data_IF_118794632425
#
_entry.id   IF_118794632425
#
_cell.length_a   1.000
_cell.length_b   1.000
_cell.length_c   1.000
_cell.angle_alpha   90.00
_cell.angle_beta   90.00
_cell.angle_gamma   90.00
#
_symmetry.space_group_name_H-M   'P 1'
#
loop_
_entity.id
_entity.type
_entity.pdbx_description
1 polymer ?
#
# COMPACT_ATOMS: atom_id res chain seq x y z
N UNK A 1 -2.74 -28.74 0.86
CA UNK A 1 -3.28 -27.48 0.11
C UNK A 1 -2.16 -27.16 -0.79
N UNK A 2 -2.77 -27.24 -2.21
CA UNK A 2 -2.10 -26.57 -3.34
C UNK A 2 -2.52 -25.04 -3.66
N UNK A 3 -1.13 -24.55 -3.50
CA UNK A 3 -0.66 -22.73 -4.02
C UNK A 3 -0.79 -23.21 -5.18
N UNK A 4 -1.88 -22.29 -5.36
CA UNK A 4 -2.39 -21.91 -7.13
C UNK A 4 -1.67 -21.16 -7.84
N UNK A 5 -0.56 -21.80 -8.71
CA UNK A 5 -0.11 -21.49 -9.83
C UNK A 5 -0.81 -20.38 -10.50
N UNK A 6 0.06 -18.98 -10.18
CA UNK A 6 -0.07 -17.88 -10.23
C UNK A 6 0.50 -17.99 -12.57
N UNK A 7 -0.26 -18.13 -13.65
CA UNK A 7 0.73 -18.00 -14.95
C UNK A 7 0.61 -16.64 -14.98
N UNK A 8 1.67 -15.88 -14.97
CA UNK A 8 1.43 -14.66 -15.89
C UNK A 8 1.65 -14.58 -17.86
N UNK A 9 0.41 -14.20 -18.03
CA UNK A 9 0.09 -14.24 -19.07
C UNK A 9 1.41 -13.88 -19.79
N UNK A 10 2.68 -14.33 -20.48
CA UNK A 10 3.46 -13.96 -21.55
C UNK A 10 2.78 -14.34 -22.37
N UNK A 11 2.50 -13.23 -23.85
CA UNK A 11 2.47 -12.96 -24.76
C UNK A 11 1.42 -11.47 -25.18
N UNK A 12 2.17 -11.39 -26.44
CA UNK A 12 1.65 -9.94 -27.32
C UNK A 12 0.23 -10.27 -27.46
N UNK A 13 -0.38 -11.72 -27.61
CA UNK A 13 -1.72 -11.77 -27.89
C UNK A 13 -2.24 -11.00 -26.33
N UNK A 14 -2.16 -11.24 -25.17
CA UNK A 14 -3.60 -10.27 -24.14
C UNK A 14 -3.01 -8.36 -24.76
N UNK A 15 -2.28 -8.41 -25.32
CA UNK A 15 -2.37 -6.30 -25.35
C UNK A 15 -3.12 -6.45 -26.48
N UNK A 16 -3.16 -7.44 -27.23
CA UNK A 16 -3.75 -7.71 -29.00
C UNK A 16 -5.63 -7.64 -28.45
N UNK A 17 -5.59 -8.15 -27.61
CA UNK A 17 -7.19 -8.54 -27.17
C UNK A 17 -7.54 -7.48 -26.35
N UNK A 18 -7.11 -6.62 -25.60
CA UNK A 18 -7.29 -5.29 -24.93
C UNK A 18 -7.59 -3.83 -26.09
N UNK A 19 -6.85 -3.86 -26.87
CA UNK A 19 -6.61 -2.84 -28.27
C UNK A 19 -7.77 -3.19 -28.84
N UNK A 20 -7.95 -4.15 -29.22
CA UNK A 20 -9.45 -4.80 -29.95
C UNK A 20 -10.74 -4.79 -29.27
N UNK A 21 -10.92 -4.60 -27.73
CA UNK A 21 -11.93 -4.00 -27.25
C UNK A 21 -12.07 -2.56 -27.24
N UNK A 22 -10.69 -2.27 -26.46
CA UNK A 22 -10.71 -0.41 -26.93
C UNK A 22 -11.51 0.19 -28.13
N UNK A 23 -11.37 -0.38 -29.49
CA UNK A 23 -11.26 -0.01 -30.46
C UNK A 23 -12.77 -0.25 -30.75
N UNK A 24 -13.48 -1.35 -30.31
CA UNK A 24 -14.59 -1.33 -30.73
C UNK A 24 -15.54 -0.38 -29.44
N UNK A 25 -15.21 -0.37 -28.60
CA UNK A 25 -15.75 1.10 -27.64
C UNK A 25 -15.58 2.24 -28.60
N UNK A 26 -14.49 2.82 -29.17
CA UNK A 26 -14.92 3.98 -29.73
C UNK A 26 -15.25 4.22 -30.32
N UNK A 27 -15.72 2.79 -31.39
CA UNK A 27 -16.47 3.57 -32.68
C UNK A 27 -18.02 3.14 -32.46
N UNK A 28 -18.79 3.34 -31.27
CA UNK A 28 -19.90 3.21 -30.51
C UNK A 28 -20.34 4.63 -30.56
N UNK A 29 -19.16 5.36 -30.00
CA UNK A 29 -19.74 6.88 -29.14
C UNK A 29 -20.00 8.06 -30.46
N UNK A 30 -20.05 7.96 -31.42
CA UNK A 30 -20.21 8.84 -32.66
C UNK A 30 -22.10 8.64 -32.78
N UNK A 31 -23.03 9.13 -32.57
CA UNK A 31 -24.24 9.60 -32.23
C UNK A 31 -25.00 8.98 -31.26
N UNK A 32 -25.53 9.72 -30.51
CA UNK A 32 -27.00 9.19 -29.59
C UNK A 32 -26.92 10.39 -28.47
N UNK A 33 -27.42 11.20 -28.97
CA UNK A 33 -28.37 11.71 -27.75
C UNK A 33 -29.34 11.21 -26.84
N UNK A 34 -29.17 10.25 -26.27
CA UNK A 34 -30.73 9.87 -25.36
C UNK A 34 -29.81 9.44 -23.81
N UNK A 35 -30.04 9.54 -22.93
CA UNK A 35 -30.12 9.23 -21.61
C UNK A 35 -28.83 8.22 -21.37
N UNK A 36 -28.07 9.14 -21.10
CA UNK A 36 -26.38 8.67 -20.35
C UNK A 36 -27.06 7.45 -19.51
N UNK A 37 -27.31 6.44 -19.80
CA UNK A 37 -26.86 5.23 -19.22
C UNK A 37 -26.03 5.11 -18.69
N UNK A 38 -25.86 5.60 -17.49
CA UNK A 38 -24.44 5.73 -16.52
C UNK A 38 -23.73 4.04 -16.62
N UNK A 39 -22.84 4.38 -16.26
CA UNK A 39 -21.87 2.82 -16.59
C UNK A 39 -21.91 1.80 -15.35
N UNK A 40 -22.60 0.87 -15.39
CA UNK A 40 -22.88 -0.29 -14.28
C UNK A 40 -21.11 -0.74 -13.83
N UNK A 41 -20.67 -0.79 -12.93
CA UNK A 41 -19.23 -1.24 -12.18
C UNK A 41 -19.39 -1.80 -11.00
N UNK A 42 -19.20 -3.53 -11.45
CA UNK A 42 -18.75 -3.77 -10.17
C UNK A 42 -17.24 -4.45 -10.01
N UNK A 43 -16.88 -3.71 -8.49
CA UNK A 43 -15.08 -4.02 -7.98
C UNK A 43 -14.95 -5.21 -7.01
N UNK A 44 -14.10 -6.00 -7.41
CA UNK A 44 -13.98 -7.10 -6.80
C UNK A 44 -12.77 -6.78 -5.86
N UNK A 45 -12.46 -5.42 -5.65
CA UNK A 45 -11.47 -5.16 -5.29
C UNK A 45 -11.50 -3.91 -4.26
N UNK A 46 -10.68 -3.87 -2.87
CA UNK A 46 -10.57 -2.40 -2.51
C UNK A 46 -9.82 -1.61 -3.47
N UNK A 47 -8.46 -1.76 -3.65
CA UNK A 47 -7.98 -0.71 -4.58
C UNK A 47 -8.97 -0.56 -5.76
N UNK A 48 -9.37 -1.46 -6.53
CA UNK A 48 -10.10 -0.85 -7.48
C UNK A 48 -11.44 0.26 -7.20
N UNK A 49 -12.23 0.01 -6.05
CA UNK A 49 -13.40 0.45 -5.40
C UNK A 49 -12.56 1.89 -4.94
N UNK A 50 -11.77 1.70 -4.76
CA UNK A 50 -10.87 3.15 -3.77
C UNK A 50 -10.57 3.96 -5.32
N UNK A 51 -10.02 3.21 -6.38
CA UNK A 51 -9.67 4.15 -7.79
C UNK A 51 -10.80 4.78 -8.40
N UNK A 52 -11.60 4.03 -8.23
CA UNK A 52 -13.15 4.81 -8.95
C UNK A 52 -13.90 5.53 -8.10
N UNK A 53 -13.69 5.93 -6.69
CA UNK A 53 -13.60 6.81 -5.83
C UNK A 53 -13.23 7.84 -6.19
N UNK A 54 -11.62 7.55 -6.43
CA UNK A 54 -10.93 9.11 -6.14
C UNK A 54 -11.36 9.36 -7.75
N UNK A 55 -11.55 8.66 -8.71
CA UNK A 55 -11.87 9.76 -10.08
C UNK A 55 -13.49 10.17 -10.43
N UNK A 56 -13.86 10.58 -9.25
CA UNK A 56 -15.51 10.67 -8.94
C UNK A 56 -16.38 10.14 -9.80
N UNK A 57 -16.10 8.45 -9.78
CA UNK A 57 -17.22 7.91 -10.45
C UNK A 57 -17.87 6.66 -9.73
N UNK A 58 -18.14 6.69 -8.59
CA UNK A 58 -18.59 6.22 -7.16
C UNK A 58 -20.19 5.95 -7.46
N UNK A 59 -20.73 7.02 -7.84
CA UNK A 59 -22.73 7.02 -8.78
C UNK A 59 -22.28 5.64 -9.69
N UNK A 60 -21.60 5.23 -10.26
CA UNK A 60 -21.31 4.12 -11.17
C UNK A 60 -21.50 3.14 -10.62
N UNK A 61 -20.96 2.68 -9.27
CA UNK A 61 -21.01 1.74 -8.32
C UNK A 61 -22.37 0.96 -8.71
N UNK A 62 -22.15 -0.02 -8.49
CA UNK A 62 -23.71 -1.19 -8.13
C UNK A 62 -23.30 -2.42 -7.59
N UNK A 63 -21.99 -2.37 -7.58
CA UNK A 63 -21.27 -3.62 -6.46
C UNK A 63 -20.21 -3.57 -6.02
N UNK A 64 -19.72 -3.55 -4.59
CA UNK A 64 -18.44 -3.51 -4.36
C UNK A 64 -17.67 -4.67 -3.51
N UNK A 65 -16.32 -4.46 -3.53
CA UNK A 65 -16.26 -5.51 -2.49
C UNK A 65 -15.88 -5.09 -0.72
N UNK A 66 -16.78 -6.38 -0.42
CA UNK A 66 -17.16 -6.16 0.90
C UNK A 66 -16.04 -5.83 2.14
N UNK A 67 -15.02 -5.98 1.96
CA UNK A 67 -13.75 -5.40 2.80
C UNK A 67 -13.98 -3.35 2.37
N UNK A 68 -14.58 -2.73 1.43
CA UNK A 68 -13.98 -1.78 1.09
C UNK A 68 -14.36 -0.96 2.30
N UNK A 69 -14.19 0.15 3.48
CA UNK A 69 -14.86 0.46 4.40
C UNK A 69 -15.64 2.20 4.28
N UNK A 70 -16.02 2.33 3.35
CA UNK A 70 -16.35 4.01 2.93
C UNK A 70 -18.12 3.19 2.59
N UNK A 71 -19.14 3.56 3.24
CA UNK A 71 -20.41 3.52 3.31
C UNK A 71 -21.68 4.07 2.01
N UNK A 72 -20.90 3.37 1.10
CA UNK A 72 -22.04 2.84 -0.09
C UNK A 72 -23.37 2.55 -0.05
N UNK A 73 -24.41 3.22 -0.74
CA UNK A 73 -25.84 1.97 -0.84
C UNK A 73 -25.68 1.17 -1.42
N UNK A 74 -24.66 0.35 -1.96
CA UNK A 74 -24.45 -0.48 -2.73
C UNK A 74 -24.03 -1.97 -2.36
N UNK A 75 -24.38 -3.21 -3.39
CA UNK A 75 -24.41 -4.36 -2.91
C UNK A 75 -22.70 -4.90 -2.45
N UNK A 76 -23.04 -5.45 -1.11
CA UNK A 76 -21.21 -5.70 -0.75
C UNK A 76 -21.31 -6.94 -1.29
N UNK A 77 -20.18 -7.49 -1.85
CA UNK A 77 -19.50 -8.74 -2.11
C UNK A 77 -18.25 -9.44 -1.62
N UNK A 78 -18.71 -10.43 -1.64
CA UNK A 78 -17.09 -10.97 -1.16
C UNK A 78 -16.33 -11.77 -1.88
N UNK A 79 -15.21 -11.28 -2.40
CA UNK A 79 -14.93 -11.77 -3.72
C UNK A 79 -14.48 -12.89 -3.59
N UNK A 80 -13.71 -13.45 -2.50
CA UNK A 80 -13.43 -14.61 -2.30
C UNK A 80 -14.46 -16.18 -2.82
N UNK A 81 -16.29 -15.81 -2.71
CA UNK A 81 -16.78 -16.79 -2.89
C UNK A 81 -18.08 -16.07 -3.47
N UNK A 82 -18.13 -15.07 -3.96
CA UNK A 82 -19.04 -14.98 -4.79
C UNK A 82 -18.61 -15.78 -6.39
N UNK A 83 -20.05 -15.59 -6.63
CA UNK A 83 -20.35 -16.34 -8.33
C UNK A 83 -21.02 -15.63 -9.18
N UNK A 84 -20.36 -15.81 -10.33
CA UNK A 84 -20.60 -14.97 -11.95
C UNK A 84 -22.47 -15.06 -11.96
N UNK A 85 -23.20 -15.99 -11.70
CA UNK A 85 -24.27 -15.80 -11.28
C UNK A 85 -24.66 -14.51 -11.00
N UNK A 86 -24.29 -14.30 -9.21
CA UNK A 86 -24.96 -13.22 -8.41
C UNK A 86 -23.98 -12.35 -9.08
N UNK A 87 -22.91 -11.62 -9.87
CA UNK A 87 -22.29 -10.53 -10.10
C UNK A 87 -23.57 -10.21 -11.43
N UNK A 88 -24.07 -11.38 -12.38
CA UNK A 88 -24.69 -11.18 -13.36
C UNK A 88 -26.22 -10.83 -12.80
N UNK A 89 -26.83 -10.89 -11.97
CA UNK A 89 -27.89 -10.21 -11.05
C UNK A 89 -27.66 -8.54 -10.96
N UNK A 90 -26.90 -8.16 -10.93
CA UNK A 90 -26.51 -7.04 -10.36
C UNK A 90 -26.08 -6.55 -12.18
N UNK A 91 -26.35 -6.94 -13.33
CA UNK A 91 -26.49 -6.67 -14.86
C UNK A 91 -25.10 -5.35 -15.04
N UNK A 92 -24.17 -5.66 -14.47
CA UNK A 92 -22.70 -4.87 -14.97
C UNK A 92 -22.88 -4.61 -16.27
N UNK A 93 -22.08 -3.28 -16.57
CA UNK A 93 -20.86 -3.11 -17.79
C UNK A 93 -19.98 -3.50 -17.91
N UNK A 94 -19.26 -3.72 -16.84
CA UNK A 94 -17.60 -4.03 -16.57
C UNK A 94 -17.54 -4.90 -14.93
N UNK A 95 -16.56 -5.67 -14.98
CA UNK A 95 -16.36 -5.94 -13.60
C UNK A 95 -14.81 -5.77 -13.50
N UNK A 96 -14.64 -4.97 -12.60
CA UNK A 96 -12.88 -5.15 -11.82
C UNK A 96 -12.75 -6.29 -10.54
N UNK A 97 -11.17 -6.75 -11.23
CA UNK A 97 -11.12 -8.37 -10.65
C UNK A 97 -9.67 -8.10 -10.66
N UNK A 98 -9.36 -8.14 -9.14
CA UNK A 98 -7.46 -8.83 -8.71
C UNK A 98 -6.98 -9.60 -8.90
N UNK A 99 -7.91 -10.90 -8.37
CA UNK A 99 -7.31 -11.82 -8.09
C UNK A 99 -8.79 -12.93 -9.05
N UNK A 100 -8.30 -14.04 -9.68
CA UNK A 100 -9.02 -15.05 -9.99
C UNK A 100 -9.00 -16.05 -9.27
N UNK A 101 -10.22 -16.01 -8.39
CA UNK A 101 -10.71 -16.42 -7.11
C UNK A 101 -12.04 -17.05 -7.84
N UNK A 102 -12.10 -18.68 -7.24
CA UNK A 102 -12.75 -19.62 -7.88
C UNK A 102 -13.32 -19.90 -9.26
N UNK A 103 -12.17 -19.55 -10.19
CA UNK A 103 -12.29 -19.53 -11.65
C UNK A 103 -13.96 -18.28 -12.12
N UNK A 104 -13.48 -17.03 -11.21
CA UNK A 104 -14.75 -16.17 -11.27
C UNK A 104 -14.26 -15.62 -12.93
N UNK A 105 -13.65 -15.59 -13.53
CA UNK A 105 -13.35 -15.38 -14.87
C UNK A 105 -13.73 -15.79 -15.71
N UNK A 106 -13.17 -17.33 -15.69
CA UNK A 106 -14.23 -18.18 -16.87
C UNK A 106 -15.66 -17.75 -16.04
N UNK A 107 -16.00 -17.67 -14.86
CA UNK A 107 -17.49 -17.56 -14.45
C UNK A 107 -17.97 -16.54 -15.66
N UNK A 108 -17.31 -15.38 -15.63
CA UNK A 108 -18.05 -14.17 -16.20
C UNK A 108 -17.71 -14.08 -17.94
N UNK A 109 -16.49 -14.87 -18.35
CA UNK A 109 -16.12 -15.36 -19.67
C UNK A 109 -17.64 -16.16 -20.16
N UNK A 110 -18.03 -17.29 -19.91
CA UNK A 110 -19.44 -18.22 -20.10
C UNK A 110 -20.83 -17.31 -19.92
N UNK A 111 -20.73 -15.70 -19.50
CA UNK A 111 -21.72 -14.77 -19.10
C UNK A 111 -21.76 -14.07 -20.33
N UNK A 112 -20.57 -13.69 -21.35
CA UNK A 112 -20.41 -12.53 -22.05
C UNK A 112 -20.42 -11.17 -21.08
N UNK A 113 -19.55 -11.59 -20.04
CA UNK A 113 -19.55 -10.31 -18.88
C UNK A 113 -18.87 -9.58 -19.04
N UNK A 114 -18.18 -8.43 -19.76
CA UNK A 114 -16.70 -7.54 -19.64
C UNK A 114 -16.24 -7.82 -18.28
N UNK A 115 -14.81 -8.06 -18.55
CA UNK A 115 -14.19 -7.41 -16.72
C UNK A 115 -13.13 -7.31 -17.65
N UNK A 116 -11.96 -6.70 -16.16
CA UNK A 116 -10.93 -6.09 -16.14
C UNK A 116 -9.87 -7.22 -15.26
N UNK A 117 -9.35 -7.75 -15.52
CA UNK A 117 -8.48 -8.10 -14.61
C UNK A 117 -6.75 -7.78 -14.45
N UNK A 118 -6.85 -6.83 -13.48
CA UNK A 118 -5.86 -6.09 -13.23
C UNK A 118 -5.56 -6.42 -11.55
N UNK A 119 -4.27 -7.08 -11.32
CA UNK A 119 -3.45 -7.54 -10.37
C UNK A 119 -2.75 -6.58 -9.66
N UNK A 120 -2.40 -6.90 -8.30
CA UNK A 120 -1.81 -6.01 -7.38
C UNK A 120 -0.63 -5.77 -8.15
N UNK A 121 -0.44 -4.26 -8.02
CA UNK A 121 0.80 -3.31 -8.55
C UNK A 121 2.20 -4.21 -7.89
N UNK A 122 3.36 -3.90 -8.50
CA UNK A 122 4.84 -4.29 -8.55
C UNK A 122 5.64 -2.91 -8.00
N UNK A 123 5.17 -1.98 -8.47
CA UNK A 123 5.74 -1.10 -8.48
C UNK A 123 5.33 0.09 -8.84
N UNK A 124 5.71 1.30 -8.73
CA UNK A 124 5.08 2.65 -8.60
C UNK A 124 4.41 2.85 -10.60
N UNK A 125 5.42 2.86 -11.11
CA UNK A 125 4.75 2.89 -12.47
C UNK A 125 3.14 2.07 -12.83
N UNK A 126 3.56 0.65 -12.16
CA UNK A 126 2.21 -0.11 -12.54
C UNK A 126 1.09 0.40 -11.63
N UNK A 127 1.24 1.07 -10.80
CA UNK A 127 0.11 1.95 -10.10
C UNK A 127 -0.23 3.19 -11.24
N UNK A 128 0.31 3.73 -11.28
CA UNK A 128 -0.01 4.57 -12.09
C UNK A 128 -0.52 4.25 -13.42
N UNK A 129 -0.20 3.30 -14.07
CA UNK A 129 -0.81 2.76 -14.68
C UNK A 129 -2.19 2.28 -14.89
N UNK A 130 -2.30 1.53 -13.66
CA UNK A 130 -3.90 1.18 -13.42
C UNK A 130 -4.56 1.86 -13.27
N UNK A 131 -4.18 3.09 -12.67
CA UNK A 131 -5.07 4.32 -12.17
C UNK A 131 -5.77 4.63 -13.68
N UNK A 132 -4.90 4.80 -14.63
CA UNK A 132 -5.40 5.50 -16.08
C UNK A 132 -6.02 4.22 -16.52
N UNK A 133 -5.32 3.08 -16.77
CA UNK A 133 -6.55 2.32 -17.25
C UNK A 133 -7.84 2.12 -16.77
N UNK A 134 -8.27 2.15 -15.72
CA UNK A 134 -9.75 2.10 -15.12
C UNK A 134 -10.44 3.51 -15.41
N UNK A 135 -9.04 4.43 -15.13
CA UNK A 135 -10.13 5.72 -15.85
C UNK A 135 -10.25 5.66 -17.46
N UNK A 136 -9.51 4.99 -17.97
CA UNK A 136 -9.95 4.77 -19.52
C UNK A 136 -11.10 3.83 -19.65
N UNK A 137 -11.39 3.42 -18.77
CA UNK A 137 -12.58 2.00 -18.85
C UNK A 137 -13.97 2.42 -18.79
N UNK A 138 -13.45 3.32 -17.42
CA UNK A 138 -14.71 4.39 -16.95
C UNK A 138 -15.21 5.57 -17.35
N UNK A 139 -14.62 6.20 -18.65
CA UNK A 139 -14.50 7.19 -19.18
C UNK A 139 -14.05 8.69 -18.14
N UNK A 140 -13.45 8.76 -17.18
CA UNK A 140 -12.84 9.13 -16.66
C UNK A 140 -11.12 9.85 -16.88
N UNK A 141 -10.63 9.33 -17.61
CA UNK A 141 -9.09 9.32 -17.98
C UNK A 141 -8.56 10.79 -18.01
N UNK A 142 -9.76 11.76 -18.41
CA UNK A 142 -8.83 13.41 -18.03
C UNK A 142 -8.27 13.07 -16.18
N UNK A 143 -9.68 12.88 -15.59
CA UNK A 143 -9.65 12.77 -13.98
C UNK A 143 -8.06 11.68 -13.53
N UNK A 144 -8.13 10.63 -14.49
CA UNK A 144 -7.34 10.09 -13.67
C UNK A 144 -5.39 10.51 -14.06
N UNK A 145 -5.51 11.16 -15.38
CA UNK A 145 -4.53 11.90 -16.03
C UNK A 145 -4.49 13.00 -14.65
N UNK A 146 -4.86 13.41 -14.04
CA UNK A 146 -4.70 14.40 -12.73
C UNK A 146 -4.36 14.00 -11.75
N UNK A 147 -5.18 13.08 -11.22
CA UNK A 147 -4.72 12.02 -9.76
C UNK A 147 -3.22 11.51 -9.84
N UNK A 148 -2.86 10.84 -11.02
CA UNK A 148 -1.51 10.35 -10.98
C UNK A 148 -0.49 11.70 -11.39
N UNK A 149 -1.04 12.55 -12.14
CA UNK A 149 0.23 13.82 -11.72
C UNK A 149 0.04 14.13 -10.42
N UNK A 150 -0.60 14.72 -9.98
CA UNK A 150 -0.62 14.93 -8.16
C UNK A 150 -0.08 13.71 -7.36
N UNK A 151 0.08 12.73 -7.44
CA UNK A 151 0.24 11.76 -6.89
C UNK A 151 2.00 11.48 -7.00
N UNK A 152 2.47 11.64 -8.37
CA UNK A 152 3.94 11.69 -8.60
C UNK A 152 4.22 12.84 -8.24
N UNK A 153 3.95 14.26 -8.03
CA UNK A 153 4.24 15.37 -7.27
C UNK A 153 3.98 15.11 -6.10
N UNK A 154 3.79 14.47 -5.21
CA UNK A 154 3.56 14.00 -3.78
C UNK A 154 4.54 13.11 -3.43
N UNK A 155 4.70 12.03 -3.91
CA UNK A 155 5.22 10.78 -4.03
C UNK A 155 7.29 11.34 -4.27
N UNK A 156 7.16 11.58 -5.18
CA UNK A 156 8.39 12.41 -5.60
C UNK A 156 8.61 13.67 -4.14
N UNK A 157 8.08 14.62 -3.91
CA UNK A 157 8.44 15.44 -2.76
C UNK A 157 9.15 14.95 -1.78
N UNK A 158 8.14 13.54 -1.14
CA UNK A 158 8.81 12.70 0.10
C UNK A 158 10.37 12.41 -0.61
N UNK A 159 10.19 11.61 -1.66
CA UNK A 159 11.66 10.78 -1.83
C UNK A 159 12.82 11.99 -1.41
N UNK A 160 12.63 12.96 -2.64
CA UNK A 160 13.86 13.88 -2.64
C UNK A 160 14.02 14.49 -1.25
N UNK A 161 13.58 14.53 -0.61
CA UNK A 161 13.33 15.52 1.22
C UNK A 161 13.42 14.41 2.06
N UNK A 162 14.15 13.01 1.91
CA UNK A 162 14.46 11.99 2.81
C UNK A 162 15.04 11.57 2.69
N UNK A 163 16.51 10.96 3.49
CA UNK A 163 17.50 10.05 2.99
C UNK A 163 17.84 9.06 4.62
N UNK A 164 17.23 7.90 4.24
CA UNK A 164 17.73 7.19 5.44
C UNK A 164 18.62 5.93 5.47
N UNK A 165 19.61 6.26 5.21
CA UNK A 165 21.37 5.92 4.89
C UNK A 165 21.44 4.98 6.28
N UNK A 166 21.85 3.65 6.09
CA UNK A 166 22.23 2.75 7.56
C UNK A 166 20.77 2.33 8.27
N UNK A 167 19.75 2.72 7.89
CA UNK A 167 18.88 2.41 8.23
C UNK A 167 18.13 0.75 8.06
N UNK A 168 17.84 -0.19 8.90
CA UNK A 168 17.38 -1.72 8.43
C UNK A 168 16.03 -1.90 8.63
N UNK A 169 15.00 -1.94 8.11
CA UNK A 169 13.66 -2.61 8.19
C UNK A 169 13.42 -4.22 8.32
N UNK A 170 12.34 -4.97 8.73
CA UNK A 170 11.25 -6.24 8.10
C UNK A 170 10.07 -5.57 8.55
N UNK A 171 10.15 -5.56 7.39
CA UNK A 171 8.62 -5.20 6.96
C UNK A 171 7.51 -7.02 7.15
N UNK A 172 6.72 -7.02 8.34
CA UNK A 172 5.98 -8.63 8.23
C UNK A 172 4.32 -8.05 7.72
N UNK A 173 3.89 -9.17 6.88
CA UNK A 173 2.67 -8.92 6.40
C UNK A 173 1.80 -9.92 6.76
N UNK A 174 2.54 -11.49 7.54
CA UNK A 174 1.69 -12.12 8.02
C UNK A 174 2.92 -12.98 9.23
N UNK A 175 2.42 -13.46 10.01
CA UNK A 175 2.56 -14.38 11.10
C UNK A 175 1.91 -15.82 11.45
N UNK A 176 0.54 -15.64 11.94
CA UNK A 176 -0.40 -16.78 12.35
C UNK A 176 0.14 -18.61 11.70
N UNK A 177 0.67 -18.07 9.88
CA UNK A 177 0.86 -19.32 8.63
C UNK A 177 1.95 -19.21 8.19
N UNK A 178 2.80 -18.47 9.08
CA UNK A 178 4.50 -18.28 8.60
C UNK A 178 4.48 -17.02 8.52
N UNK A 179 6.32 -16.68 8.73
CA UNK A 179 6.91 -15.71 8.52
C UNK A 179 6.56 -15.01 7.31
N UNK A 180 5.98 -13.75 6.94
CA UNK A 180 6.09 -13.62 5.01
C UNK A 180 6.80 -11.91 5.38
N UNK A 181 7.39 -11.61 4.48
CA UNK A 181 7.88 -10.05 4.62
C UNK A 181 8.02 -9.53 3.07
N UNK A 182 8.23 -8.39 2.51
CA UNK A 182 8.13 -7.93 1.48
C UNK A 182 9.51 -7.94 0.91
N UNK A 183 9.78 -8.49 -0.40
CA UNK A 183 11.20 -8.18 -1.13
C UNK A 183 11.27 -7.27 -2.35
N UNK A 184 12.47 -6.63 -2.56
CA UNK A 184 12.90 -5.97 -3.93
C UNK A 184 11.96 -5.81 -4.88
N UNK A 185 10.85 -6.75 -5.28
CA UNK A 185 10.31 -6.94 -6.48
C UNK A 185 8.56 -7.18 -5.84
N UNK A 186 8.72 -6.13 -4.64
CA UNK A 186 7.59 -5.52 -4.09
C UNK A 186 7.28 -4.08 -3.97
N UNK A 187 5.90 -3.92 -4.19
CA UNK A 187 5.69 -1.97 -4.18
C UNK A 187 6.39 -1.71 -2.72
N UNK A 188 6.10 -2.06 -1.61
CA UNK A 188 6.84 -1.94 -0.59
C UNK A 188 8.39 -1.96 -0.52
N UNK A 189 8.74 -2.40 -1.12
CA UNK A 189 10.01 -3.18 -1.64
C UNK A 189 10.70 -1.95 -2.56
N UNK A 190 10.25 -1.71 -3.60
CA UNK A 190 10.61 -0.55 -3.91
C UNK A 190 10.43 1.20 -3.67
N UNK A 191 9.29 1.21 -2.65
CA UNK A 191 9.03 2.18 -1.87
C UNK A 191 10.72 1.99 -0.71
N UNK A 192 10.82 1.26 -0.35
CA UNK A 192 11.72 1.24 0.86
C UNK A 192 13.49 1.29 -0.12
N UNK A 193 13.43 0.98 -1.16
CA UNK A 193 14.93 1.25 -2.09
C UNK A 193 14.80 3.03 -2.16
N UNK A 194 13.51 3.56 -2.62
CA UNK A 194 13.59 4.66 -2.98
C UNK A 194 13.82 5.74 -1.57
N UNK A 195 13.48 5.37 -0.71
CA UNK A 195 13.68 5.91 0.58
C UNK A 195 15.25 5.97 0.86
N UNK A 196 15.73 4.94 0.62
CA UNK A 196 16.86 4.95 1.07
C UNK A 196 17.27 3.52 2.23
N UNK A 197 16.03 2.69 2.32
CA UNK A 197 16.31 1.74 3.79
C UNK A 197 16.70 0.34 3.03
N UNK A 198 17.12 -0.05 4.05
CA UNK A 198 17.62 -1.39 3.91
C UNK A 198 16.73 -2.51 4.33
N UNK A 199 16.00 -3.11 3.56
CA UNK A 199 15.13 -4.26 3.53
C UNK A 199 15.82 -5.18 3.98
N UNK A 200 15.83 -6.02 4.86
CA UNK A 200 16.57 -7.37 5.32
C UNK A 200 15.81 -8.27 4.05
N UNK A 201 14.97 -8.56 3.96
CA UNK A 201 14.27 -9.41 2.70
C UNK A 201 14.44 -8.74 1.49
N UNK A 202 15.24 -7.89 1.13
CA UNK A 202 15.19 -6.93 -0.14
C UNK A 202 15.62 -7.96 -1.22
N UNK A 203 16.51 -8.90 -0.69
CA UNK A 203 17.65 -9.89 -2.04
C UNK A 203 16.79 -11.55 -1.87
N UNK A 204 15.70 -11.30 -0.90
CA UNK A 204 14.87 -12.75 -0.52
C UNK A 204 14.30 -13.55 -2.01
N UNK A 205 14.91 -14.67 -2.54
CA UNK A 205 14.33 -15.17 -3.27
C UNK A 205 12.60 -15.68 -3.05
N UNK A 206 11.74 -15.61 -3.64
CA UNK A 206 10.40 -16.28 -3.69
C UNK A 206 9.76 -16.89 -4.81
N UNK A 207 9.92 -18.28 -4.39
CA UNK A 207 9.46 -18.96 -5.86
C UNK A 207 7.98 -18.96 -6.63
N UNK A 208 7.59 -17.92 -5.86
CA UNK A 208 5.76 -17.48 -6.61
C UNK A 208 6.29 -16.19 -7.59
N UNK A 209 7.42 -15.62 -7.39
CA UNK A 209 7.45 -14.03 -7.81
C UNK A 209 6.07 -13.58 -7.27
N UNK A 210 5.42 -13.39 -6.46
CA UNK A 210 5.27 -12.65 -5.79
C UNK A 210 5.37 -11.13 -5.33
N UNK A 211 6.35 -11.28 -4.54
CA UNK A 211 7.36 -10.02 -4.18
C UNK A 211 7.15 -10.31 -2.14
N UNK A 212 6.53 -11.34 -2.24
CA UNK A 212 6.60 -11.81 -0.51
C UNK A 212 6.80 -13.03 0.16
N UNK A 213 7.99 -13.05 -0.33
CA UNK A 213 8.98 -14.14 -0.10
C UNK A 213 8.61 -14.59 2.24
N UNK A 214 8.73 -16.32 2.44
CA UNK A 214 8.48 -16.57 3.10
C UNK A 214 9.62 -16.49 3.64
N UNK A 215 9.79 -16.23 5.31
CA UNK A 215 11.14 -15.93 6.10
C UNK A 215 11.00 -17.58 7.17
N UNK A 216 12.07 -17.01 7.81
CA UNK A 216 12.04 -18.00 9.24
C UNK A 216 12.40 -16.43 10.46
N UNK A 217 12.14 -17.15 11.88
CA UNK A 217 12.52 -16.27 13.65
C UNK A 217 14.05 -16.23 13.14
N UNK A 218 14.83 -17.48 13.13
CA UNK A 218 16.64 -17.06 13.27
C UNK A 218 17.08 -16.02 11.63
N UNK A 219 16.47 -16.12 10.69
CA UNK A 219 16.83 -14.66 9.27
C UNK A 219 16.47 -13.48 10.33
N UNK A 220 15.22 -13.35 11.26
CA UNK A 220 14.97 -11.91 11.66
C UNK A 220 16.40 -11.61 12.67
N UNK A 221 16.02 -12.27 13.10
CA UNK A 221 17.24 -12.39 15.09
C UNK A 221 18.35 -11.96 13.90
N UNK A 222 18.67 -12.87 13.23
CA UNK A 222 20.58 -12.33 12.81
C UNK A 222 20.37 -11.16 12.25
N UNK A 223 19.81 -11.17 11.05
CA UNK A 223 19.28 -9.56 10.59
C UNK A 223 19.73 -8.43 11.67
N UNK A 224 18.90 -8.74 12.64
CA UNK A 224 18.71 -7.66 13.28
C UNK A 224 18.46 -6.33 13.46
N UNK A 225 17.02 -6.20 12.74
CA UNK A 225 16.74 -4.89 11.89
C UNK A 225 16.39 -3.70 13.10
N UNK A 226 16.94 -2.46 12.64
CA UNK A 226 17.00 -1.12 13.52
C UNK A 226 14.98 -1.00 13.62
N UNK A 227 14.15 -1.42 12.71
CA UNK A 227 12.49 -1.10 12.68
C UNK A 227 11.42 -2.41 12.40
N UNK A 228 10.86 -2.46 12.57
CA UNK A 228 9.97 -3.78 12.23
C UNK A 228 8.62 -2.62 11.85
N UNK A 229 8.26 -3.04 10.79
CA UNK A 229 6.82 -2.43 10.42
C UNK A 229 5.90 -3.56 10.02
N UNK A 230 4.75 -3.64 11.06
CA UNK A 230 3.76 -5.18 11.02
C UNK A 230 2.68 -4.19 10.15
N UNK A 231 2.25 -4.71 8.79
CA UNK A 231 0.95 -4.16 7.97
C UNK A 231 0.07 -5.32 7.94
N UNK A 232 -0.20 -6.35 9.16
CA UNK A 232 -1.88 -7.12 8.76
C UNK A 232 -1.73 -7.12 10.37
N UNK A 233 -3.01 -7.72 10.47
CA UNK A 233 -4.18 -7.79 11.62
C UNK A 233 -3.76 -9.51 12.61
N UNK A 234 -3.47 -10.25 11.99
CA UNK A 234 -2.97 -11.74 12.25
C UNK A 234 -2.12 -11.77 13.44
N UNK A 235 -1.61 -10.70 14.21
CA UNK A 235 -0.77 -11.08 15.85
C UNK A 235 -1.22 -10.97 16.79
N UNK A 236 -1.14 -12.27 17.51
CA UNK A 236 -1.57 -12.15 18.94
C UNK A 236 -1.58 -11.37 19.60
N UNK A 237 -0.33 -10.62 19.62
CA UNK A 237 -0.12 -9.73 20.70
C UNK A 237 0.54 -8.90 19.97
N UNK A 238 0.60 -7.35 20.40
CA UNK A 238 1.55 -6.05 19.60
C UNK A 238 2.81 -6.07 20.04
N UNK A 239 3.03 -6.77 21.60
CA UNK A 239 4.34 -6.63 22.34
C UNK A 239 4.70 -7.89 21.54
N UNK A 240 5.91 -7.09 20.36
CA UNK A 240 6.88 -8.39 19.90
C UNK A 240 7.57 -9.02 20.78
N UNK A 241 8.26 -8.29 22.19
CA UNK A 241 9.25 -8.66 22.83
C UNK A 241 8.24 -10.19 23.56
N UNK A 242 7.31 -10.62 23.41
CA UNK A 242 6.82 -11.68 23.72
C UNK A 242 7.10 -13.08 22.95
N UNK A 243 7.66 -12.79 21.68
CA UNK A 243 7.69 -13.81 20.89
C UNK A 243 9.34 -14.37 21.08
N UNK A 244 9.69 -15.03 20.77
CA UNK A 244 11.21 -16.11 21.33
C UNK A 244 12.23 -15.68 20.69
N UNK A 245 13.13 -14.77 21.73
CA UNK A 245 14.85 -13.90 20.97
C UNK A 245 14.02 -12.83 20.64
N UNK A 246 12.88 -12.35 20.03
CA UNK A 246 12.65 -11.46 19.56
C UNK A 246 13.04 -9.58 20.71
N UNK A 247 13.09 -9.92 22.40
CA UNK A 247 13.41 -9.09 22.82
C UNK A 247 14.93 -8.51 22.66
N UNK A 248 15.70 -8.98 22.17
CA UNK A 248 17.06 -9.04 21.41
C UNK A 248 17.57 -7.86 20.39
N UNK A 249 16.07 -7.91 19.78
CA UNK A 249 16.15 -7.07 18.11
C UNK A 249 16.28 -5.85 18.61
N UNK A 250 17.10 -4.88 18.18
CA UNK A 250 17.18 -3.49 17.93
C UNK A 250 15.36 -2.72 17.94
N UNK A 251 14.70 -3.09 16.73
CA UNK A 251 13.89 -2.60 16.37
C UNK A 251 12.73 -2.67 18.08
N UNK A 252 13.29 -3.80 18.81
CA UNK A 252 11.95 -4.20 20.09
C UNK A 252 12.90 -3.43 21.16
N UNK A 253 14.20 -3.43 21.17
CA UNK A 253 14.84 -2.67 22.45
C UNK A 253 14.40 -1.21 22.02
N UNK A 254 14.46 -0.81 21.00
CA UNK A 254 14.09 0.80 20.78
C UNK A 254 12.60 1.76 20.91
N UNK A 255 11.76 0.08 20.31
CA UNK A 255 10.49 0.59 20.49
C UNK A 255 10.12 1.05 18.97
N UNK A 256 10.83 0.60 18.15
CA UNK A 256 10.95 1.06 16.56
C UNK A 256 10.02 0.00 16.02
N UNK A 257 8.93 -0.12 16.64
CA UNK A 257 7.73 -1.59 16.34
C UNK A 257 6.42 -0.35 15.94
N UNK A 258 5.90 -0.68 14.74
CA UNK A 258 5.11 0.27 13.69
C UNK A 258 4.24 -0.83 13.26
N UNK A 259 3.03 -0.28 13.38
CA UNK A 259 1.80 -1.17 12.73
C UNK A 259 0.76 -0.35 11.92
N UNK A 260 1.41 -0.61 10.70
CA UNK A 260 0.59 0.20 9.80
C UNK A 260 -1.30 -0.76 9.78
N UNK A 261 -2.15 0.35 9.31
CA UNK A 261 -3.31 0.14 8.98
C UNK A 261 -3.63 -1.13 8.05
N UNK A 262 -3.86 -2.40 8.18
CA UNK A 262 -4.46 -3.03 7.18
C UNK A 262 -4.26 -2.90 5.97
N UNK A 263 -5.82 -1.76 5.70
CA UNK A 263 -5.91 -1.57 4.35
C UNK A 263 -5.27 -0.90 3.67
N UNK A 264 -4.26 0.13 4.59
CA UNK A 264 -3.07 1.13 3.91
C UNK A 264 -1.99 0.22 3.37
N UNK A 265 -1.49 -1.10 3.92
CA UNK A 265 -0.70 -1.50 3.83
C UNK A 265 -1.09 -3.03 2.45
N UNK A 266 -2.17 -3.05 2.19
CA UNK A 266 -2.41 -4.01 1.53
C UNK A 266 -3.21 -3.43 0.33
N UNK A 267 -2.98 -1.75 -0.19
CA UNK A 267 -3.96 -1.43 -1.40
C UNK A 267 -2.26 -0.68 -2.15
N UNK A 268 -3.05 -1.24 -3.43
CA UNK A 268 -1.91 -0.16 -4.69
C UNK A 268 -2.83 0.66 -5.10
N UNK A 269 -3.74 1.28 -4.81
CA UNK A 269 -3.98 2.27 -5.29
C UNK A 269 -3.87 4.16 -5.27
N UNK A 270 -5.01 5.15 -5.32
CA UNK A 270 -4.17 6.11 -4.89
C UNK A 270 -4.09 6.02 -3.73
N UNK A 271 -4.15 5.64 -2.40
CA UNK A 271 -3.52 5.62 -0.81
C UNK A 271 -2.40 5.30 -0.75
N UNK A 272 -1.70 4.75 -2.24
CA UNK A 272 -0.17 4.57 -1.94
C UNK A 272 0.63 5.86 -1.85
N UNK A 273 0.09 7.19 -2.22
CA UNK A 273 0.83 8.18 -1.36
C UNK A 273 0.93 8.66 -0.23
N UNK A 274 -0.41 8.02 0.74
CA UNK A 274 -0.51 7.94 2.15
C UNK A 274 0.89 6.73 2.61
N UNK A 275 0.63 5.59 2.27
CA UNK A 275 1.69 4.64 2.70
C UNK A 275 3.14 4.84 2.38
N UNK A 276 3.19 5.62 1.42
CA UNK A 276 4.72 6.22 1.02
C UNK A 276 5.11 7.38 2.36
N UNK A 277 4.13 8.36 2.45
CA UNK A 277 3.99 9.08 3.60
C UNK A 277 4.70 7.97 4.75
N UNK A 278 3.84 7.71 5.59
CA UNK A 278 3.30 7.33 6.75
C UNK A 278 4.68 6.12 6.78
N UNK A 279 5.38 4.87 6.00
CA UNK A 279 6.37 4.38 5.87
C UNK A 279 7.68 5.32 6.43
N UNK A 280 7.84 6.77 5.37
CA UNK A 280 8.77 7.50 5.61
C UNK A 280 8.43 8.53 7.33
N UNK A 281 7.41 8.64 7.53
CA UNK A 281 7.35 9.13 8.87
C UNK A 281 7.27 8.44 9.96
N UNK A 282 7.47 6.83 9.67
CA UNK A 282 7.86 5.76 10.65
C UNK A 282 9.31 6.07 11.20
N UNK A 283 10.07 6.17 10.31
CA UNK A 283 12.15 6.51 10.15
C UNK A 283 12.31 7.92 10.77
N UNK A 284 11.22 9.03 10.61
CA UNK A 284 11.65 10.35 10.88
C UNK A 284 11.55 10.68 12.38
N UNK A 285 10.97 10.03 13.39
CA UNK A 285 10.55 10.01 14.60
C UNK A 285 11.69 9.73 15.12
N UNK A 286 12.71 8.85 15.00
CA UNK A 286 14.12 8.40 15.59
C UNK A 286 14.73 9.95 15.66
N UNK A 287 14.93 10.30 14.67
CA UNK A 287 15.91 11.24 14.16
C UNK A 287 15.10 12.68 15.24
N UNK A 288 14.21 12.95 15.61
CA UNK A 288 13.73 13.77 16.54
C UNK A 288 13.87 13.67 17.79
N UNK A 289 13.87 12.70 17.80
CA UNK A 289 14.17 12.06 19.52
C UNK A 289 15.51 12.43 20.00
N UNK A 290 16.84 12.23 18.74
CA UNK A 290 18.18 12.45 18.92
C UNK A 290 18.94 13.92 18.56
N UNK A 291 17.69 14.68 17.69
CA UNK A 291 17.93 16.68 17.73
C UNK A 291 17.71 16.62 18.82
N UNK A 292 16.53 16.67 19.43
CA UNK A 292 15.73 17.25 20.96
C UNK A 292 16.47 16.73 21.96
N UNK A 293 17.69 15.89 22.04
CA UNK A 293 18.17 15.33 22.74
C UNK A 293 19.46 16.08 22.67
N UNK A 294 20.35 16.33 21.86
CA UNK A 294 21.09 17.17 21.63
C UNK A 294 21.04 18.84 21.82
N UNK A 295 19.51 19.14 21.51
CA UNK A 295 19.51 20.49 21.75
C UNK A 295 19.11 20.52 23.10
N UNK A 296 18.76 19.61 24.06
CA UNK A 296 18.38 19.67 25.40
C UNK A 296 19.51 19.48 25.67
N UNK A 297 20.70 18.81 25.86
CA UNK A 297 21.73 19.28 26.05
C UNK A 297 22.27 20.20 26.03
N UNK A 298 22.63 20.91 24.76
CA UNK A 298 23.12 21.85 24.69
C UNK A 298 22.51 23.29 25.10
N UNK A 299 20.96 23.15 25.32
CA UNK A 299 20.17 23.95 25.53
C UNK A 299 20.67 24.12 27.37
N UNK A 300 20.58 22.68 28.16
CA UNK A 300 20.64 22.84 29.51
C UNK A 300 22.49 22.82 29.99
N UNK A 301 23.24 23.30 28.93
CA UNK A 301 24.95 23.78 29.38
C UNK A 301 24.65 24.78 29.29
N UNK A 302 24.17 25.41 28.41
CA UNK A 302 23.95 27.05 28.10
C UNK A 302 23.32 27.19 29.23
N UNK A 303 22.34 27.16 29.83
CA UNK A 303 21.74 27.89 31.19
C UNK A 303 22.40 27.74 32.56
N UNK A 304 23.14 26.10 32.44
CA UNK A 304 24.39 26.22 33.76
C UNK A 304 25.20 27.19 33.39
N UNK A 305 25.82 27.29 32.59
CA UNK A 305 26.72 28.27 32.20
C UNK A 305 26.09 29.60 32.42
N UNK A 306 25.05 30.12 32.11
CA UNK A 306 24.23 31.65 32.55
C UNK A 306 24.28 31.45 34.59
N UNK A 307 23.79 30.73 34.73
CA UNK A 307 23.76 30.83 36.06
C UNK A 307 24.49 30.62 36.73
N UNK A 308 25.62 29.93 36.77
CA UNK A 308 27.16 30.56 37.17
C UNK A 308 27.43 31.96 37.53
N UNK A 309 26.53 32.84 36.89
CA UNK A 309 27.48 34.35 36.90
C UNK A 309 26.25 35.15 38.09
N UNK A 310 25.48 34.89 38.50
CA UNK A 310 24.62 35.34 39.93
C UNK A 310 25.08 34.85 41.12
N UNK A 311 26.29 35.01 41.75
CA UNK A 311 26.08 35.06 43.37
C UNK A 311 26.43 36.61 43.99
N UNK A 312 25.13 36.82 44.23
CA UNK A 312 25.25 38.18 45.27
C UNK A 312 25.91 38.32 46.13
N UNK A 313 27.06 39.65 46.16
CA UNK A 313 28.11 39.79 47.61
C UNK A 313 27.18 39.86 48.32
N UNK A 314 27.38 39.29 49.57
CA UNK A 314 26.85 39.86 51.05
C UNK A 314 27.41 41.47 51.11
N UNK A 315 26.54 42.06 51.27
CA UNK A 315 26.86 43.51 52.09
C UNK A 315 27.05 43.16 53.34
N UNK A 316 28.26 43.55 53.84
CA UNK A 316 28.91 43.79 55.22
C UNK A 316 28.50 44.50 56.27
N UNK A 317 27.43 44.86 57.26
CA UNK A 317 27.00 45.54 57.73
C UNK A 317 28.32 45.98 58.76
N UNK A 318 28.12 46.97 59.06
CA UNK A 318 29.40 47.62 59.82
C UNK A 318 29.01 48.03 61.32
N UNK A 319 29.15 47.46 62.70
CA UNK A 319 28.59 47.83 63.87
C UNK A 319 29.57 48.95 64.37
#
# INVERSE_FOLDING_TARGET
MEFLKFQSPRGKEGYMKLKLVLMVLALSMCSYSSEQNELKIVSLSTTHTEIIDSLDAEDQLVGIDAFYKLDLPVERIDAFTVTADEIAALNPDIVFVAFDFNGIIEGLENKDITYALLPPAKNLNEVYEQINIVGDLIGKSAKATEVVRDMKIEINSIFNNVNYENVSVYHEIGYSYGIYSVNGDSLIGEIYNQLGINNIAQNVEDPFESGFPALNEEFVLEANPDFVIVGHSDYLNKDLSTRAGWETINAVQNENVYFLDENLANNWGTTTVQLVSELSNSFSETNKTNEFSDVFVLVSLLVLSTIGIYIPRKRKEKV
#
